data_IF_336868947029
#
_entry.id   IF_336868947029
#
_cell.length_a   1.000
_cell.length_b   1.000
_cell.length_c   1.000
_cell.angle_alpha   90.00
_cell.angle_beta   90.00
_cell.angle_gamma   90.00
#
_symmetry.space_group_name_H-M   'P 1'
#
loop_
_entity.id
_entity.type
_entity.pdbx_description
1 polymer ?
#
# COMPACT_ATOMS: atom_id res chain seq x y z
N UNK A 1 18.28 -2.83 6.68
CA UNK A 1 17.17 -2.07 5.72
C UNK A 1 16.53 -0.55 6.96
N UNK A 2 16.15 0.27 6.25
CA UNK A 2 15.57 1.39 7.57
C UNK A 2 13.94 0.98 6.91
N UNK A 3 13.16 0.45 8.22
CA UNK A 3 11.45 0.55 7.69
C UNK A 3 11.51 1.82 7.59
N UNK A 4 10.33 2.59 7.01
CA UNK A 4 9.82 3.87 6.15
C UNK A 4 8.85 4.19 7.12
N UNK A 5 7.96 3.48 7.26
CA UNK A 5 6.27 3.51 7.64
C UNK A 5 5.83 1.74 8.12
N UNK A 6 5.41 2.15 9.20
CA UNK A 6 4.53 0.62 9.66
C UNK A 6 3.01 1.19 10.42
N UNK A 7 2.17 0.46 10.14
CA UNK A 7 1.09 0.55 10.29
C UNK A 7 0.83 -0.20 12.07
N UNK A 8 1.43 0.34 12.30
CA UNK A 8 0.91 0.10 14.21
C UNK A 8 -0.36 -0.45 14.66
N UNK A 9 -1.25 0.75 13.91
CA UNK A 9 -2.70 0.38 14.26
C UNK A 9 -3.60 -0.92 13.70
N UNK A 10 -3.15 -1.51 12.94
CA UNK A 10 -3.68 -2.63 11.77
C UNK A 10 -3.38 -3.71 12.72
N UNK A 11 -2.24 -3.78 13.57
CA UNK A 11 -1.32 -5.11 14.16
C UNK A 11 -2.42 -5.22 15.57
N UNK A 12 -3.05 -3.77 16.50
CA UNK A 12 -3.94 -3.48 17.08
C UNK A 12 -5.39 -3.84 16.77
N UNK A 13 -5.71 -3.56 15.41
CA UNK A 13 -7.40 -3.86 15.49
C UNK A 13 -7.80 -4.52 14.93
N UNK A 14 -6.73 -5.96 13.92
CA UNK A 14 -6.82 -6.98 13.44
C UNK A 14 -5.96 -7.81 13.55
N UNK A 15 -6.41 -9.37 13.64
CA UNK A 15 -5.58 -10.17 13.89
C UNK A 15 -5.00 -10.64 12.07
N UNK A 16 -3.87 -10.43 12.47
CA UNK A 16 -2.57 -11.03 11.06
C UNK A 16 -2.74 -12.51 11.25
N UNK A 17 -3.32 -12.79 9.94
CA UNK A 17 -3.25 -14.55 9.33
C UNK A 17 -2.05 -14.76 8.51
N UNK A 18 -2.07 -14.10 7.47
CA UNK A 18 -0.71 -14.10 6.88
C UNK A 18 -0.20 -13.31 6.38
N UNK A 19 1.34 -12.76 6.27
CA UNK A 19 2.20 -11.82 5.67
C UNK A 19 2.70 -11.98 4.17
N UNK A 20 2.25 -11.16 3.09
CA UNK A 20 2.82 -11.35 1.98
C UNK A 20 3.89 -9.85 1.93
N UNK A 21 4.69 -10.05 0.56
CA UNK A 21 6.00 -8.99 0.36
C UNK A 21 5.83 -8.77 -1.00
N UNK A 22 5.30 -7.25 -1.21
CA UNK A 22 4.87 -6.76 -2.52
C UNK A 22 5.69 -5.42 -2.72
N UNK A 23 6.09 -5.75 -4.07
CA UNK A 23 6.43 -4.46 -4.52
C UNK A 23 5.31 -3.44 -5.31
N UNK A 24 5.52 -1.90 -4.95
CA UNK A 24 4.64 -0.72 -4.70
C UNK A 24 5.27 -0.33 -5.95
N UNK A 25 4.10 0.55 -7.18
CA UNK A 25 4.25 1.10 -7.96
C UNK A 25 4.36 2.60 -7.46
N UNK A 26 5.81 3.57 -7.60
CA UNK A 26 5.88 4.83 -7.14
C UNK A 26 6.17 5.73 -8.82
N UNK A 27 5.80 7.06 -8.14
CA UNK A 27 6.30 7.76 -9.18
C UNK A 27 7.29 8.55 -8.61
N UNK A 28 8.67 9.02 -9.08
CA UNK A 28 10.07 9.36 -8.68
C UNK A 28 10.04 10.27 -7.55
N UNK A 29 8.65 11.13 -7.41
CA UNK A 29 8.68 12.30 -6.28
C UNK A 29 8.05 11.78 -5.18
N UNK A 30 7.42 10.43 -5.52
CA UNK A 30 6.54 10.07 -4.17
C UNK A 30 8.09 8.79 -3.21
N UNK A 31 8.83 8.31 -4.44
CA UNK A 31 10.21 8.01 -3.86
C UNK A 31 10.89 8.21 -2.90
N UNK A 32 11.27 10.14 -3.37
CA UNK A 32 11.62 11.06 -3.02
C UNK A 32 11.53 11.39 -1.77
N UNK A 33 9.96 11.65 -1.50
CA UNK A 33 9.20 11.90 0.22
C UNK A 33 9.00 10.69 0.67
N UNK A 34 9.59 9.50 0.76
CA UNK A 34 9.44 8.44 1.32
C UNK A 34 10.54 7.87 2.05
N UNK A 35 11.83 8.60 1.07
CA UNK A 35 12.70 8.21 1.74
C UNK A 35 13.44 9.44 2.61
N UNK A 36 12.01 10.25 2.66
CA UNK A 36 12.11 11.61 4.06
C UNK A 36 11.38 10.82 5.23
N UNK A 37 10.65 9.87 4.71
CA UNK A 37 9.79 9.70 5.40
C UNK A 37 8.22 10.47 5.83
N UNK A 38 7.90 10.96 4.49
CA UNK A 38 6.85 11.82 4.97
C UNK A 38 5.41 10.79 3.88
N UNK A 39 5.48 9.30 4.43
CA UNK A 39 4.01 9.00 4.36
C UNK A 39 3.55 8.39 5.65
N UNK A 40 2.28 8.14 5.20
CA UNK A 40 1.33 7.60 6.61
C UNK A 40 0.15 6.22 5.87
N UNK A 41 0.27 5.27 6.62
CA UNK A 41 -0.53 3.73 6.36
C UNK A 41 -1.35 3.47 6.98
N UNK A 42 -1.87 4.94 7.87
CA UNK A 42 -3.00 4.78 9.00
C UNK A 42 -4.11 4.48 8.96
N UNK A 43 -4.81 4.37 7.79
CA UNK A 43 -6.34 3.85 7.27
C UNK A 43 -5.99 3.52 5.75
N UNK A 44 -4.87 3.20 5.37
CA UNK A 44 -4.51 2.48 4.25
C UNK A 44 -4.99 1.01 3.93
N UNK A 45 -5.52 0.28 3.02
CA UNK A 45 -5.85 -0.95 3.11
C UNK A 45 -5.91 -0.94 1.36
N UNK A 46 -5.92 -2.73 1.16
CA UNK A 46 -6.06 -3.03 -0.09
C UNK A 46 -7.13 -3.47 -0.72
N UNK A 47 -6.97 -3.26 -1.69
CA UNK A 47 -8.27 -3.85 -2.35
C UNK A 47 -7.87 -4.89 -4.00
N UNK A 48 -8.56 -6.02 -3.75
CA UNK A 48 -8.15 -6.71 -5.43
C UNK A 48 -9.57 -6.41 -5.89
N UNK A 49 -8.76 -6.25 -7.08
CA UNK A 49 -9.81 -5.40 -8.72
C UNK A 49 -9.08 -6.51 -9.98
N UNK A 50 -9.49 -7.17 -10.06
CA UNK A 50 -9.57 -7.70 -11.79
C UNK A 50 -8.47 -8.76 -12.08
N UNK A 51 -8.03 -9.20 -11.00
CA UNK A 51 -6.56 -10.44 -10.97
C UNK A 51 -5.44 -9.36 -10.34
N UNK A 52 -5.43 -8.30 -10.11
CA UNK A 52 -4.63 -7.12 -9.61
C UNK A 52 -5.15 -6.51 -8.04
N UNK A 53 -3.67 -6.35 -7.44
CA UNK A 53 -3.94 -5.91 -5.93
C UNK A 53 -3.59 -4.50 -5.95
N UNK A 54 -4.87 -3.44 -5.56
CA UNK A 54 -4.62 -2.13 -5.14
C UNK A 54 -4.58 -1.72 -3.96
N UNK A 55 -3.36 -0.76 -3.19
CA UNK A 55 -3.16 -0.03 -2.24
C UNK A 55 -3.89 1.10 -2.07
N UNK A 56 -5.19 1.39 -1.31
CA UNK A 56 -6.23 2.74 -0.93
C UNK A 56 -5.35 3.49 0.07
N UNK A 57 -5.96 4.62 0.07
CA UNK A 57 -5.64 5.24 1.45
C UNK A 57 -4.21 5.45 1.87
N UNK A 58 -3.06 5.22 1.14
CA UNK A 58 -1.78 5.67 1.60
C UNK A 58 -1.18 7.00 1.29
N UNK A 59 -1.26 7.62 2.53
CA UNK A 59 -0.97 9.38 2.48
C UNK A 59 0.57 9.18 2.45
N UNK A 60 0.99 10.09 0.80
CA UNK A 60 2.20 10.44 0.60
C UNK A 60 2.19 11.76 0.48
N UNK A 61 3.05 12.67 1.35
CA UNK A 61 3.20 13.84 1.45
C UNK A 61 3.88 14.44 -0.01
N UNK A 62 2.62 15.47 -0.78
CA UNK A 62 3.86 15.65 -1.55
C UNK A 62 5.40 16.30 -1.73
N UNK A 63 6.57 15.67 -2.55
CA UNK A 63 8.35 16.57 -2.30
C UNK A 63 8.29 17.99 -2.51
N UNK A 64 8.61 18.36 -1.04
CA UNK A 64 8.60 20.11 -1.23
C UNK A 64 9.67 20.83 -2.59
N UNK A 65 10.51 20.01 -3.34
CA UNK A 65 11.35 20.27 -4.03
C UNK A 65 10.94 19.70 -5.48
N UNK A 66 9.70 19.54 -5.57
CA UNK A 66 9.01 19.55 -6.72
C UNK A 66 8.48 20.27 -7.58
N UNK A 67 9.34 20.49 -8.86
CA UNK A 67 8.85 21.36 -10.13
C UNK A 67 7.80 21.49 -10.86
N UNK A 68 7.26 20.01 -10.98
CA UNK A 68 6.54 19.35 -11.79
C UNK A 68 5.41 19.15 -10.79
N UNK A 69 4.15 18.94 -11.46
CA UNK A 69 2.75 18.79 -11.00
C UNK A 69 2.64 18.25 -10.06
N UNK A 70 2.26 18.15 -8.26
CA UNK A 70 2.24 17.57 -7.83
C UNK A 70 0.83 16.22 -7.80
N UNK A 71 1.38 15.21 -7.63
CA UNK A 71 0.41 14.04 -7.52
C UNK A 71 -0.36 13.71 -6.20
N UNK A 72 -1.46 13.66 -6.68
CA UNK A 72 -2.48 13.21 -5.36
C UNK A 72 -1.86 12.53 -4.49
N UNK A 73 -1.82 13.03 -3.13
CA UNK A 73 -1.30 12.20 -1.69
C UNK A 73 -1.38 10.99 -1.79
N UNK A 74 -3.13 10.80 -1.55
CA UNK A 74 -4.23 9.64 -1.38
C UNK A 74 -4.15 8.98 -2.49
N UNK A 75 -3.42 8.74 -3.97
CA UNK A 75 -3.83 8.18 -5.43
C UNK A 75 -3.59 6.61 -4.96
N UNK A 76 -4.54 6.13 -5.36
CA UNK A 76 -4.75 4.07 -5.69
C UNK A 76 -3.45 3.86 -6.01
N UNK A 77 -2.51 3.03 -5.71
CA UNK A 77 -1.19 2.52 -5.99
C UNK A 77 -1.17 1.28 -6.31
N UNK A 78 -1.06 0.40 -7.55
CA UNK A 78 -0.75 -0.89 -7.89
C UNK A 78 0.04 -1.88 -6.96
N UNK A 79 0.36 -2.78 -6.51
CA UNK A 79 1.07 -3.74 -5.83
C UNK A 79 1.53 -4.68 -6.98
N UNK A 80 2.78 -5.28 -6.62
CA UNK A 80 3.07 -6.05 -7.59
C UNK A 80 3.29 -7.31 -6.34
N UNK A 81 2.66 -8.47 -7.00
CA UNK A 81 2.70 -9.65 -6.17
C UNK A 81 2.57 -10.99 -7.19
N UNK A 82 3.15 -12.04 -6.39
CA UNK A 82 3.33 -13.14 -8.04
C UNK A 82 1.33 -13.65 -7.80
N UNK A 83 1.56 -13.96 -9.12
CA UNK A 83 -0.14 -14.61 -9.26
C UNK A 83 -0.36 -15.60 -8.85
N UNK A 84 0.38 -16.36 -7.93
CA UNK A 84 -0.25 -17.68 -7.17
C UNK A 84 -0.42 -16.92 -5.82
N UNK A 85 0.18 -16.05 -5.63
CA UNK A 85 -0.27 -15.36 -4.13
C UNK A 85 -1.47 -14.31 -4.24
N UNK A 86 -1.71 -13.79 -5.18
CA UNK A 86 -3.18 -13.26 -5.43
C UNK A 86 -4.19 -14.12 -5.69
N UNK A 87 -3.81 -15.16 -6.60
CA UNK A 87 -5.29 -16.01 -6.43
C UNK A 87 -5.75 -16.33 -5.24
N UNK A 88 -4.33 -16.84 -4.36
CA UNK A 88 -4.64 -17.20 -2.88
C UNK A 88 -5.55 -16.24 -2.09
N UNK A 89 -4.84 -14.72 -2.07
CA UNK A 89 -5.48 -13.75 -1.53
C UNK A 89 -7.04 -13.75 -2.09
N UNK A 90 -7.62 -14.00 -3.58
CA UNK A 90 -8.80 -13.59 -4.08
C UNK A 90 -9.45 -14.55 -2.96
N UNK A 91 -9.57 -16.07 -3.60
CA UNK A 91 -10.17 -16.75 -2.41
C UNK A 91 -10.54 -16.32 -0.90
N UNK A 92 -9.30 -15.84 -0.31
CA UNK A 92 -9.63 -15.68 1.42
C UNK A 92 -10.74 -14.31 1.42
N UNK A 93 -10.09 -13.53 0.33
CA UNK A 93 -10.98 -12.00 0.24
C UNK A 93 -12.31 -12.64 0.04
N UNK A 94 -12.99 -13.07 -1.10
CA UNK A 94 -14.48 -13.49 -1.25
C UNK A 94 -14.81 -14.25 -0.02
N UNK A 95 -14.07 -14.68 0.72
CA UNK A 95 -14.54 -15.92 1.75
C UNK A 95 -15.22 -15.22 3.08
N UNK A 96 -15.60 -13.95 2.74
CA UNK A 96 -16.54 -12.96 3.85
C UNK A 96 -15.67 -12.29 4.59
N UNK A 97 -16.02 -11.27 5.18
CA UNK A 97 -14.97 -10.56 5.88
C UNK A 97 -13.28 -9.71 6.17
N UNK A 98 -12.53 -10.64 5.02
CA UNK A 98 -11.06 -10.46 5.81
C UNK A 98 -10.90 -8.81 4.63
N UNK A 99 -9.81 -8.33 4.97
CA UNK A 99 -9.64 -6.73 4.86
C UNK A 99 -7.89 -6.78 4.34
N UNK A 100 -7.15 -6.67 3.51
CA UNK A 100 -6.17 -6.70 3.06
C UNK A 100 -5.57 -4.74 3.55
#
# INVERSE_FOLDING_TARGET
>A
MKIITNNRKALHDYQVLDTYEAGIVLKGSEAKSLRQGAASLSDAHGELNNGEVYLFNLHISPYRFNTGPSSNPKRRRKLLLNMREIKKLYGLVQQKGNTL
#
